data_IF_682495703965
#
_entry.id   IF_682495703965
#
_cell.length_a   1.000
_cell.length_b   1.000
_cell.length_c   1.000
_cell.angle_alpha   90.00
_cell.angle_beta   90.00
_cell.angle_gamma   90.00
#
_symmetry.space_group_name_H-M   'P 1'
#
loop_
_entity.id
_entity.type
_entity.pdbx_description
1 polymer ?
#
# COMPACT_ATOMS: atom_id res chain seq x y z
N UNK A 1 27.46 11.97 -6.39
CA UNK A 1 26.44 12.41 -5.64
C UNK A 1 26.19 12.92 -4.65
N UNK A 2 25.99 14.36 -4.22
CA UNK A 2 26.03 14.51 -2.91
C UNK A 2 24.89 13.68 -2.15
N UNK A 3 24.76 13.67 -0.63
CA UNK A 3 24.42 13.13 0.54
C UNK A 3 22.79 14.06 0.22
N UNK A 4 22.94 15.26 0.64
CA UNK A 4 21.74 16.26 0.21
C UNK A 4 20.59 15.97 -1.15
N UNK A 5 21.53 15.57 -2.12
CA UNK A 5 20.80 15.36 -3.47
C UNK A 5 19.95 13.77 -3.23
N UNK A 6 20.87 12.51 -2.79
CA UNK A 6 19.99 11.85 -2.45
C UNK A 6 19.09 11.64 -1.39
N UNK A 7 19.22 12.58 -0.35
CA UNK A 7 18.16 12.37 0.56
C UNK A 7 16.99 13.03 -0.04
N UNK A 8 17.06 14.01 -0.73
CA UNK A 8 15.70 15.25 -1.80
C UNK A 8 15.22 14.18 -2.91
N UNK A 9 15.73 13.12 -3.33
CA UNK A 9 15.46 12.51 -4.10
C UNK A 9 14.38 11.28 -3.64
N UNK A 10 14.96 10.91 -2.65
CA UNK A 10 14.17 10.06 -1.94
C UNK A 10 13.16 10.25 -1.21
N UNK A 11 13.62 11.93 -0.38
CA UNK A 11 12.12 12.80 -0.23
C UNK A 11 11.09 13.18 -1.32
N UNK A 12 11.30 13.01 -2.55
CA UNK A 12 10.33 13.46 -3.56
C UNK A 12 9.94 11.51 -3.87
N UNK A 13 10.53 11.19 -4.09
CA UNK A 13 9.65 9.51 -3.85
C UNK A 13 8.79 9.36 -3.09
N UNK A 14 9.20 8.99 -1.88
CA UNK A 14 8.66 9.44 -0.86
C UNK A 14 6.96 9.84 -1.02
N UNK A 15 7.49 11.22 -1.25
CA UNK A 15 6.28 11.88 -1.45
C UNK A 15 5.00 11.58 -2.23
N UNK A 16 5.94 11.02 -3.75
CA UNK A 16 5.40 10.40 -4.86
C UNK A 16 4.49 9.08 -4.54
N UNK A 17 4.75 7.96 -3.73
CA UNK A 17 4.53 6.92 -3.16
C UNK A 17 3.45 7.36 -2.53
N UNK A 18 3.45 8.55 -1.29
CA UNK A 18 2.25 8.51 -0.34
C UNK A 18 1.42 8.98 -1.21
N UNK A 19 1.51 9.93 -2.26
CA UNK A 19 0.64 10.44 -3.09
C UNK A 19 -0.46 9.24 -3.74
N UNK A 20 0.58 8.56 -4.55
CA UNK A 20 -0.03 7.75 -5.55
C UNK A 20 -0.68 6.29 -3.97
N UNK A 21 -0.21 6.07 -3.16
CA UNK A 21 -0.83 5.01 -2.47
C UNK A 21 -1.89 5.59 -2.24
N UNK A 22 -2.32 7.07 -1.56
CA UNK A 22 -3.76 7.57 -1.32
C UNK A 22 -4.66 7.29 -2.67
N UNK A 23 -3.90 7.87 -3.53
CA UNK A 23 -4.76 7.60 -5.02
C UNK A 23 -5.38 6.60 -5.27
N UNK A 24 -4.61 5.39 -5.34
CA UNK A 24 -4.94 4.33 -5.43
C UNK A 24 -5.93 3.89 -4.50
N UNK A 25 -5.51 4.02 -3.34
CA UNK A 25 -6.67 3.51 -2.19
C UNK A 25 -7.98 4.56 -1.89
N UNK A 26 -8.09 5.33 -1.99
CA UNK A 26 -9.04 6.33 -2.91
C UNK A 26 -10.28 5.72 -3.69
N UNK A 27 -9.76 4.73 -4.53
CA UNK A 27 -10.59 4.72 -6.06
C UNK A 27 -10.67 3.10 -5.47
N UNK A 28 -10.36 2.48 -4.40
CA UNK A 28 -10.66 0.65 -3.73
C UNK A 28 -12.10 1.32 -3.12
N UNK A 29 -13.00 0.97 -3.69
CA UNK A 29 -14.31 0.63 -3.27
C UNK A 29 -14.67 -0.89 -3.26
N UNK A 30 -15.76 -1.51 -2.21
CA UNK A 30 -16.08 -2.74 -2.02
C UNK A 30 -16.57 -2.91 -3.17
N UNK A 31 -17.36 -1.99 -3.92
CA UNK A 31 -18.36 -2.39 -5.52
C UNK A 31 -17.93 -1.78 -6.30
N UNK A 32 -16.47 -1.84 -6.55
CA UNK A 32 -15.81 -1.31 -8.13
C UNK A 32 -14.58 -2.54 -8.13
N UNK A 33 -14.84 -3.50 -8.62
CA UNK A 33 -14.26 -4.31 -8.96
C UNK A 33 -12.63 -4.05 -9.82
N UNK A 34 -13.34 -2.81 -10.82
CA UNK A 34 -12.20 -2.03 -11.44
C UNK A 34 -10.97 -1.49 -10.76
N UNK A 35 -11.44 -0.89 -9.29
CA UNK A 35 -10.43 -0.04 -8.79
C UNK A 35 -9.41 -1.08 -8.14
N UNK A 36 -10.11 -2.32 -7.51
CA UNK A 36 -8.63 -2.89 -6.97
C UNK A 36 -8.56 -3.73 -8.25
N UNK A 37 -8.71 -4.22 -9.31
CA UNK A 37 -7.54 -4.47 -10.41
C UNK A 37 -6.73 -3.00 -10.78
N UNK A 38 -7.27 -2.13 -10.71
CA UNK A 38 -6.16 -0.99 -10.88
C UNK A 38 -5.36 -1.09 -9.92
N UNK A 39 -5.32 -0.92 -8.54
CA UNK A 39 -4.65 -0.84 -7.78
C UNK A 39 -3.45 -1.71 -7.44
N UNK A 40 -3.99 -3.05 -8.00
CA UNK A 40 -2.98 -4.80 -7.83
C UNK A 40 -2.21 -4.64 -9.05
N UNK A 41 -2.35 -3.83 -10.17
CA UNK A 41 -1.84 -3.99 -11.84
C UNK A 41 -0.88 -3.40 -11.45
N UNK A 42 -1.28 -2.08 -10.39
CA UNK A 42 0.26 -0.96 -10.68
C UNK A 42 1.11 -1.49 -9.36
N UNK A 43 0.79 -2.27 -8.54
CA UNK A 43 2.26 -3.29 -7.88
C UNK A 43 3.52 -3.77 -8.27
N UNK A 44 2.70 -4.66 -9.21
CA UNK A 44 4.17 -4.98 -10.32
C UNK A 44 4.61 -3.73 -10.99
N UNK A 45 4.50 -2.58 -11.32
CA UNK A 45 5.16 -1.28 -11.89
C UNK A 45 5.85 -0.80 -10.88
N UNK A 46 5.40 -0.54 -9.40
CA UNK A 46 5.85 0.20 -8.82
C UNK A 46 7.18 -0.45 -8.64
N UNK A 47 6.76 -2.07 -8.05
CA UNK A 47 8.30 -3.25 -7.85
C UNK A 47 9.12 -2.72 -9.14
N UNK A 48 9.01 -2.85 -10.20
CA UNK A 48 10.11 -2.89 -11.57
C UNK A 48 10.79 -1.62 -11.30
N UNK A 49 9.98 -0.46 -11.23
CA UNK A 49 10.13 0.80 -10.80
C UNK A 49 11.37 1.39 -10.23
N UNK A 50 11.08 0.36 -8.74
CA UNK A 50 12.21 0.43 -7.54
C UNK A 50 13.15 -0.26 -7.88
N UNK A 51 13.27 -2.20 -8.67
CA UNK A 51 14.26 -2.54 -8.82
C UNK A 51 14.90 -1.90 -9.67
N UNK A 52 14.57 -1.16 -10.84
CA UNK A 52 15.46 -0.32 -11.41
C UNK A 52 15.76 0.81 -11.20
N UNK A 53 15.61 1.66 -10.21
CA UNK A 53 16.04 2.80 -10.00
C UNK A 53 17.26 1.95 -8.97
N UNK A 54 17.17 1.02 -8.15
CA UNK A 54 18.21 0.79 -7.09
C UNK A 54 19.57 -0.22 -8.54
N UNK A 55 18.94 -0.38 -9.14
CA UNK A 55 19.97 -1.16 -10.25
C UNK A 55 20.89 -0.01 -10.88
N UNK A 56 20.06 1.29 -11.18
CA UNK A 56 20.44 2.31 -11.88
C UNK A 56 21.57 2.87 -10.96
N UNK A 57 20.94 2.86 -9.26
CA UNK A 57 21.63 3.77 -8.26
C UNK A 57 23.43 2.74 -8.13
N UNK A 58 23.44 1.89 -8.93
CA UNK A 58 24.55 1.04 -8.84
C UNK A 58 25.53 0.43 -7.88
N UNK A 59 25.32 1.24 -6.60
CA UNK A 59 25.83 0.55 -4.88
C UNK A 59 25.63 1.66 -4.07
N UNK A 60 25.36 1.23 -3.06
CA UNK A 60 25.42 1.72 -1.56
C UNK A 60 24.10 1.16 -0.94
N UNK A 61 23.84 1.33 0.41
CA UNK A 61 22.71 0.96 1.24
C UNK A 61 21.24 1.26 1.03
N UNK A 62 21.10 2.70 -0.11
CA UNK A 62 20.05 2.78 -0.80
C UNK A 62 19.82 2.25 -2.38
N UNK A 63 20.63 1.76 -2.78
CA UNK A 63 20.39 0.79 -4.03
C UNK A 63 19.53 -0.58 -3.30
N UNK A 64 20.55 -1.24 -2.59
CA UNK A 64 19.89 -2.58 -1.75
C UNK A 64 19.07 -2.13 -0.90
N UNK A 65 18.75 -1.44 -0.53
CA UNK A 65 17.19 -1.01 0.37
C UNK A 65 15.97 -1.49 -1.03
N UNK A 66 16.44 -0.08 -2.60
CA UNK A 66 15.08 -0.33 -3.09
C UNK A 66 14.93 -1.63 -4.05
N UNK A 67 16.21 -2.29 -4.15
CA UNK A 67 16.03 -3.55 -4.80
C UNK A 67 15.54 -4.55 -4.05
N UNK A 68 15.52 -4.59 -2.67
CA UNK A 68 14.85 -5.28 -1.57
C UNK A 68 13.60 -5.30 -1.35
N UNK A 69 13.34 -3.47 -1.42
CA UNK A 69 11.86 -3.15 -1.11
C UNK A 69 10.98 -3.56 -2.71
N UNK A 70 11.87 -3.17 -3.57
CA UNK A 70 11.11 -3.22 -5.15
C UNK A 70 10.81 -4.54 -5.70
N UNK A 71 11.60 -5.75 -5.04
CA UNK A 71 11.75 -7.25 -4.99
C UNK A 71 10.61 -7.90 -4.39
N UNK A 72 10.60 -7.11 -3.41
CA UNK A 72 9.37 -7.79 -2.32
C UNK A 72 7.89 -7.31 -2.90
N UNK A 73 8.08 -5.69 -3.39
CA UNK A 73 6.80 -5.26 -3.64
C UNK A 73 6.44 -6.12 -5.25
N UNK A 74 7.15 -6.10 -5.86
CA UNK A 74 7.05 -7.13 -7.46
C UNK A 74 6.80 -8.28 -6.85
N UNK A 75 7.24 -9.41 -6.01
CA UNK A 75 6.94 -10.72 -5.80
C UNK A 75 5.65 -10.66 -5.35
N UNK A 76 5.25 -9.63 -3.65
CA UNK A 76 3.83 -10.06 -3.54
C UNK A 76 2.92 -9.33 -4.87
N UNK A 77 3.39 -8.37 -5.33
CA UNK A 77 2.24 -7.81 -6.73
C UNK A 77 1.93 -8.96 -7.89
N UNK A 78 2.99 -9.86 -7.92
CA UNK A 78 2.90 -10.99 -8.85
C UNK A 78 2.31 -12.39 -8.56
N UNK A 79 2.55 -12.63 -7.12
CA UNK A 79 1.38 -13.67 -5.81
C UNK A 79 0.35 -13.02 -6.14
N UNK A 80 0.02 -11.84 -5.68
CA UNK A 80 -1.69 -11.14 -5.43
C UNK A 80 -2.47 -11.46 -6.85
N UNK A 81 -1.61 -11.10 -8.50
CA UNK A 81 -1.81 -11.05 -9.37
C UNK A 81 -2.63 -12.61 -9.95
N UNK A 82 -1.91 -13.09 -9.82
CA UNK A 82 -2.00 -14.53 -9.74
C UNK A 82 -3.09 -15.34 -9.35
N UNK A 83 -3.12 -15.11 -7.78
CA UNK A 83 -4.52 -15.47 -6.80
C UNK A 83 -5.33 -14.75 -7.15
N UNK A 84 -5.35 -14.00 -7.84
CA UNK A 84 -6.62 -12.58 -7.18
C UNK A 84 -6.76 -11.96 -8.81
N UNK A 85 -5.87 -11.48 -9.78
CA UNK A 85 -6.33 -10.98 -10.97
C UNK A 85 -7.37 -11.38 -11.94
N UNK A 86 -7.64 -12.65 -11.57
CA UNK A 86 -9.18 -13.30 -12.35
C UNK A 86 -10.18 -13.62 -11.65
N UNK A 87 -10.16 -12.62 -10.96
CA UNK A 87 -11.56 -12.84 -9.98
C UNK A 87 -12.59 -11.61 -10.62
N UNK A 88 -13.48 -12.81 -10.69
CA UNK A 88 -14.39 -11.39 -11.99
C UNK A 88 -16.12 -10.96 -10.59
N UNK A 89 -15.88 -12.25 -9.78
CA UNK A 89 -16.70 -12.03 -8.97
C UNK A 89 -15.76 -11.22 -7.06
N UNK A 90 -16.67 -9.61 -7.31
CA UNK A 90 -15.77 -8.87 -5.75
C UNK A 90 -16.58 -9.49 -4.57
N UNK A 91 -17.60 -10.76 -4.30
CA UNK A 91 -18.32 -10.85 -3.22
C UNK A 91 -17.87 -12.38 -3.00
N UNK A 92 -17.22 -12.72 -3.59
CA UNK A 92 -16.53 -14.05 -3.33
C UNK A 92 -16.28 -14.24 -1.76
N UNK A 93 -16.05 -14.79 -0.71
CA UNK A 93 -14.80 -15.77 0.33
C UNK A 93 -13.39 -15.21 0.16
N UNK A 94 -13.17 -15.09 -1.15
CA UNK A 94 -11.50 -14.79 -0.82
C UNK A 94 -11.50 -13.09 -1.61
N UNK A 95 -12.07 -12.41 -2.01
CA UNK A 95 -11.90 -11.02 -2.35
C UNK A 95 -11.48 -10.06 -1.52
N UNK A 96 -12.22 -9.81 -0.01
CA UNK A 96 -12.04 -9.28 0.96
C UNK A 96 -10.52 -9.63 1.26
N UNK A 97 -9.91 -10.64 1.47
CA UNK A 97 -8.51 -10.74 2.10
C UNK A 97 -7.49 -10.24 0.43
N UNK A 98 -8.02 -10.33 -0.86
CA UNK A 98 -7.05 -9.44 -1.70
C UNK A 98 -6.94 -8.36 -1.76
N UNK A 99 -8.15 -7.89 -1.20
CA UNK A 99 -8.07 -6.70 -1.02
C UNK A 99 -7.35 -6.06 -0.04
N UNK A 100 -7.97 -6.02 1.16
CA UNK A 100 -7.40 -5.98 2.26
C UNK A 100 -5.62 -6.46 2.29
N UNK A 101 -4.92 -6.95 1.55
CA UNK A 101 -3.40 -7.20 1.17
C UNK A 101 -2.92 -6.15 0.08
N UNK A 102 -3.51 -5.84 -0.13
CA UNK A 102 -3.42 -4.81 -1.76
C UNK A 102 -3.43 -3.97 -0.80
N UNK A 103 -4.03 -3.02 -0.02
CA UNK A 103 -4.03 -2.22 0.79
C UNK A 103 -3.03 -2.26 1.82
N UNK A 104 -2.87 -3.08 2.50
CA UNK A 104 -1.75 -3.40 3.40
C UNK A 104 0.24 -3.15 2.23
N UNK A 105 -0.25 -3.66 1.13
CA UNK A 105 0.78 -3.74 0.77
C UNK A 105 1.23 -2.00 0.24
N UNK A 106 0.30 -1.51 -0.10
CA UNK A 106 0.33 0.26 -0.48
C UNK A 106 0.25 1.19 0.86
N UNK A 107 -0.03 0.57 1.63
CA UNK A 107 0.48 1.30 2.71
C UNK A 107 1.89 1.22 3.38
N UNK A 108 1.86 -0.01 3.46
CA UNK A 108 3.71 -0.46 3.95
C UNK A 108 4.89 0.12 3.16
N UNK A 109 4.52 0.42 1.89
CA UNK A 109 5.43 1.12 1.25
C UNK A 109 6.23 2.76 1.45
N UNK A 110 4.91 3.12 1.19
CA UNK A 110 5.25 4.87 2.02
C UNK A 110 5.53 4.77 3.52
N UNK A 111 5.48 3.89 4.32
CA UNK A 111 6.04 4.04 6.13
C UNK A 111 7.67 3.12 5.58
N UNK A 112 7.56 2.09 4.61
CA UNK A 112 9.07 2.05 4.61
C UNK A 112 9.93 2.71 3.83
N UNK A 113 9.33 3.77 2.82
CA UNK A 113 10.94 4.79 2.26
C UNK A 113 10.30 5.99 3.08
N UNK A 114 9.56 6.32 4.19
CA UNK A 114 9.38 7.58 5.18
C UNK A 114 10.31 7.38 6.55
N UNK A 115 10.48 5.79 7.04
CA UNK A 115 11.46 5.17 7.76
C UNK A 115 12.67 5.57 7.69
N UNK A 116 13.28 5.20 6.10
CA UNK A 116 14.44 5.02 5.35
C UNK A 116 15.07 6.41 5.64
N UNK A 117 14.28 7.40 4.73
CA UNK A 117 14.56 8.43 4.50
C UNK A 117 14.43 9.59 5.97
N UNK A 118 13.84 9.05 6.66
CA UNK A 118 14.26 9.74 8.35
C UNK A 118 15.16 9.56 9.21
N UNK A 119 15.85 8.11 8.99
CA UNK A 119 17.25 7.42 8.92
C UNK A 119 18.23 8.26 8.12
N UNK A 120 18.66 8.38 7.15
CA UNK A 120 18.56 9.26 6.44
C UNK A 120 19.23 10.84 6.88
N UNK A 121 18.25 11.49 6.63
CA UNK A 121 18.00 13.09 7.15
C UNK A 121 18.75 13.07 8.54
N UNK A 122 18.13 12.06 9.64
CA UNK A 122 18.42 12.45 10.91
C UNK A 122 20.49 12.53 11.02
N UNK A 123 21.28 11.05 10.33
CA UNK A 123 22.02 10.82 10.26
C UNK A 123 23.52 11.73 9.35
N UNK A 124 22.54 12.60 8.57
CA UNK A 124 23.37 13.53 7.87
C UNK A 124 24.13 14.87 8.49
N UNK A 125 25.56 14.84 8.45
CA UNK A 125 26.39 15.85 8.76
C UNK A 125 26.49 16.96 7.65
N UNK A 126 25.32 18.09 7.22
CA UNK A 126 25.66 18.83 5.66
C UNK A 126 26.58 19.95 6.79
N UNK A 127 27.64 20.92 6.00
CA UNK A 127 27.93 21.84 6.44
C UNK A 127 27.08 23.47 6.30
N UNK A 128 25.92 23.07 5.73
CA UNK A 128 25.17 24.07 5.84
C UNK A 128 23.67 24.20 6.86
N UNK A 129 23.74 25.12 7.59
CA UNK A 129 22.90 25.01 8.47
C UNK A 129 21.11 24.95 8.03
N UNK A 130 20.95 25.69 6.64
CA UNK A 130 19.82 25.46 6.09
C UNK A 130 19.73 24.09 5.29
N UNK A 131 20.68 23.66 5.10
CA UNK A 131 20.57 22.20 4.24
C UNK A 131 20.13 20.68 5.27
N UNK A 132 20.69 21.16 6.30
CA UNK A 132 20.62 20.41 7.69
C UNK A 132 19.37 20.36 7.84
N UNK A 133 18.98 21.62 8.46
CA UNK A 133 17.62 21.77 8.63
C UNK A 133 16.69 20.82 7.67
N UNK A 134 16.65 21.12 6.49
CA UNK A 134 15.63 20.94 5.43
C UNK A 134 15.98 19.06 5.44
N UNK A 135 16.97 18.78 4.93
CA UNK A 135 17.01 17.44 5.24
C UNK A 135 16.28 16.60 6.45
N UNK A 136 16.14 17.73 7.58
CA UNK A 136 16.04 16.48 8.51
C UNK A 136 14.61 16.91 9.06
N UNK A 137 13.90 17.99 9.06
CA UNK A 137 12.44 18.62 8.44
C UNK A 137 11.68 17.74 7.58
N UNK A 138 11.96 17.58 6.13
CA UNK A 138 11.31 16.91 5.34
C UNK A 138 10.91 15.67 5.21
N UNK A 139 11.67 15.00 5.72
CA UNK A 139 11.45 13.65 6.10
C UNK A 139 9.91 13.29 7.00
N UNK A 140 10.59 14.17 8.75
CA UNK A 140 9.63 14.50 9.80
C UNK A 140 8.16 14.89 9.22
N UNK A 141 8.04 15.79 8.60
CA UNK A 141 6.99 16.46 7.61
C UNK A 141 6.18 15.25 6.86
N UNK A 142 6.68 14.03 6.24
CA UNK A 142 6.60 13.18 5.07
C UNK A 142 5.64 12.48 6.63
N UNK A 143 6.73 11.51 7.32
CA UNK A 143 6.26 10.68 8.53
C UNK A 143 4.92 11.38 8.83
N UNK A 144 4.78 12.20 9.80
CA UNK A 144 4.00 13.50 10.02
C UNK A 144 2.62 13.07 9.00
N UNK A 145 2.70 13.23 7.92
CA UNK A 145 2.12 12.81 6.78
C UNK A 145 1.08 11.63 6.44
N UNK A 146 2.24 10.54 6.57
CA UNK A 146 1.62 9.29 6.73
C UNK A 146 1.26 9.29 7.96
N UNK A 147 1.36 9.85 9.02
CA UNK A 147 0.53 9.01 10.25
C UNK A 147 -1.16 9.92 10.55
N UNK A 148 -0.99 11.30 9.79
CA UNK A 148 -2.47 11.61 9.68
C UNK A 148 -3.42 11.30 8.73
N UNK A 149 -2.83 10.53 7.77
CA UNK A 149 -3.49 9.83 6.89
C UNK A 149 -3.81 8.51 7.39
N UNK A 150 -3.07 7.84 8.24
CA UNK A 150 -3.22 6.49 8.57
C UNK A 150 -4.29 6.72 9.72
N UNK A 151 -4.16 7.84 10.85
CA UNK A 151 -5.28 8.35 11.55
C UNK A 151 -6.88 8.49 11.70
N UNK A 152 -6.84 9.60 10.07
CA UNK A 152 -7.87 9.86 9.65
C UNK A 152 -8.46 8.66 9.14
N UNK A 153 -7.83 6.91 8.70
CA UNK A 153 -8.44 6.38 7.82
C UNK A 153 -8.90 6.24 6.63
N UNK A 154 -7.98 7.67 5.76
CA UNK A 154 -7.61 7.29 4.15
C UNK A 154 -6.67 6.39 4.14
N UNK A 155 -6.00 6.18 5.04
CA UNK A 155 -5.40 4.78 4.63
C UNK A 155 -5.48 4.23 5.63
N UNK A 156 -6.00 2.56 5.08
CA UNK A 156 -5.59 1.19 5.93
C UNK A 156 -7.39 0.99 6.61
N UNK A 157 -8.45 1.44 5.45
CA UNK A 157 -9.71 1.11 5.42
C UNK A 157 -9.77 -0.56 5.15
N UNK A 158 -9.85 -1.13 6.24
CA UNK A 158 -10.08 -2.42 6.12
C UNK A 158 -11.93 -3.17 6.07
N UNK A 159 -11.49 -3.41 4.62
CA UNK A 159 -13.26 -3.89 4.66
C UNK A 159 -13.64 -4.96 5.14
N UNK A 160 -14.83 -4.78 6.21
CA UNK A 160 -14.73 -6.35 7.01
C UNK A 160 -16.05 -6.85 6.10
N UNK A 161 -16.17 -7.94 6.33
CA UNK A 161 -17.05 -9.00 5.35
C UNK A 161 -18.01 -9.17 6.28
N UNK A 162 -19.51 -8.64 5.52
CA UNK A 162 -20.36 -8.31 6.59
C UNK A 162 -20.93 -9.95 6.99
N UNK A 163 -20.94 -10.61 8.06
CA UNK A 163 -21.19 -11.78 8.48
C UNK A 163 -22.62 -11.76 7.92
N UNK A 164 -22.09 -13.35 7.12
CA UNK A 164 -23.55 -13.88 6.21
C UNK A 164 -24.62 -14.10 7.44
N UNK A 165 -25.68 -13.26 7.81
CA UNK A 165 -27.01 -13.50 8.56
C UNK A 165 -27.20 -15.15 7.60
N UNK A 166 -27.24 -16.28 8.30
CA UNK A 166 -27.86 -17.51 7.78
C UNK A 166 -29.34 -16.75 7.76
N UNK A 167 -29.91 -16.15 6.80
CA UNK A 167 -31.21 -16.14 7.10
C UNK A 167 -31.59 -17.44 5.81
N UNK A 168 -31.56 -18.60 6.31
CA UNK A 168 -31.82 -19.98 5.29
C UNK A 168 -32.22 -20.74 6.18
N UNK A 169 -32.77 -20.80 7.36
CA UNK A 169 -33.38 -22.34 7.84
C UNK A 169 -34.76 -22.11 8.79
N UNK A 170 -35.59 -20.98 8.54
CA UNK A 170 -36.72 -21.16 9.52
C UNK A 170 -37.88 -21.50 8.52
N UNK A 171 -38.04 -20.66 7.25
CA UNK A 171 -39.13 -20.55 6.92
C UNK A 171 -39.81 -21.70 5.77
N UNK A 172 -38.84 -22.77 5.39
CA UNK A 172 -39.69 -23.76 5.00
C UNK A 172 -40.06 -24.43 6.02
N UNK A 173 -40.00 -24.86 7.54
CA UNK A 173 -40.59 -25.51 8.53
C UNK A 173 -42.04 -25.10 8.61
N UNK A 174 -42.42 -24.17 7.94
CA UNK A 174 -44.22 -23.61 8.46
C UNK A 174 -44.91 -24.22 7.82
N UNK A 175 -44.61 -24.88 6.58
CA UNK A 175 -45.74 -25.55 5.43
C UNK A 175 -46.43 -26.90 5.36
N UNK A 176 -45.64 -27.76 6.45
CA UNK A 176 -46.13 -28.95 6.87
C UNK A 176 -46.64 -29.06 8.26
N UNK A 177 -47.75 -28.37 8.19
CA UNK A 177 -48.64 -28.36 9.15
C UNK A 177 -50.08 -27.98 9.34
N UNK A 178 -50.51 -27.79 7.92
CA UNK A 178 -51.86 -27.89 7.79
C UNK A 178 -52.62 -28.31 6.80
N UNK A 179 -52.66 -29.37 6.65
CA UNK A 179 -53.33 -30.67 6.44
C UNK A 179 -53.58 -31.68 7.37
N UNK A 180 -54.55 -31.14 8.65
CA UNK A 180 -55.35 -32.40 9.68
C UNK A 180 -56.16 -31.60 10.29
N UNK A 181 -57.68 -31.35 10.42
CA UNK A 181 -58.64 -30.96 11.14
C UNK A 181 -59.97 -30.59 10.15
#
# INVERSE_FOLDING_TARGET
>A
MDRFKRTLTLSAVTAGLIFLSWWLQSQVTVQSPEGFLRALSCLPGAGVILLGTGIFLRRGATAVFLDVVGGVTLAAGLTLFVLYGGMDDPTAVGADTGINLVLCLWTALPVCFAVYTLVLGLGSREDTRVRRRIAGWTPVALFAWILVLLFSGQMLHLVHAKPVEEETHHSDLAWIGSEEG
#
